data_IF_125438126320
#
_entry.id   IF_125438126320
#
_cell.length_a   1.000
_cell.length_b   1.000
_cell.length_c   1.000
_cell.angle_alpha   90.00
_cell.angle_beta   90.00
_cell.angle_gamma   90.00
#
_symmetry.space_group_name_H-M   'P 1'
#
loop_
_entity.id
_entity.type
_entity.pdbx_description
1 polymer ?
#
# COMPACT_ATOMS: atom_id res chain seq x y z
N UNK A 1 -30.33 -5.35 34.44
CA UNK A 1 -30.87 -5.75 32.71
C UNK A 1 -29.74 -4.70 31.96
N UNK A 2 -29.12 -5.46 30.62
CA UNK A 2 -28.09 -5.02 29.99
C UNK A 2 -28.38 -4.56 28.75
N UNK A 3 -27.03 -3.45 28.25
CA UNK A 3 -27.26 -3.07 26.91
C UNK A 3 -25.96 -2.38 26.96
N UNK A 4 -24.66 -3.86 26.33
CA UNK A 4 -24.87 -3.43 24.54
C UNK A 4 -23.99 -2.31 24.48
N UNK A 5 -22.99 -1.87 23.67
CA UNK A 5 -22.00 -2.36 23.52
C UNK A 5 -21.10 -1.59 22.48
N UNK A 6 -19.65 -2.07 22.56
CA UNK A 6 -18.62 -1.01 21.50
C UNK A 6 -18.79 -0.11 20.88
N UNK A 7 -18.04 1.04 20.68
CA UNK A 7 -16.89 1.73 19.45
C UNK A 7 -16.06 1.78 20.24
N UNK A 8 -14.52 1.28 20.01
CA UNK A 8 -13.62 1.38 20.34
C UNK A 8 -13.08 2.76 19.09
N UNK A 9 -12.84 3.58 19.61
CA UNK A 9 -12.59 5.10 18.91
C UNK A 9 -11.22 4.10 17.73
N UNK A 10 -11.49 4.53 16.61
CA UNK A 10 -10.76 4.15 15.59
C UNK A 10 -10.19 6.01 15.52
N UNK A 11 -9.40 6.16 16.19
CA UNK A 11 -8.29 7.35 16.21
C UNK A 11 -8.19 7.52 15.18
N UNK A 12 -9.34 8.45 13.92
CA UNK A 12 -8.96 8.87 12.59
C UNK A 12 -7.63 9.53 13.07
N UNK A 13 -6.23 8.80 12.75
CA UNK A 13 -5.15 9.68 12.34
C UNK A 13 -5.28 10.70 11.43
N UNK A 14 -6.13 11.75 11.77
CA UNK A 14 -5.80 13.08 11.12
C UNK A 14 -4.82 13.90 11.12
N UNK A 15 -3.79 13.27 11.56
CA UNK A 15 -2.62 13.86 11.94
C UNK A 15 -1.45 13.49 11.57
N UNK A 16 -1.25 12.60 10.20
CA UNK A 16 0.24 12.69 9.32
C UNK A 16 0.62 14.01 9.28
N UNK A 17 0.94 14.47 10.01
CA UNK A 17 2.04 16.07 9.79
C UNK A 17 2.94 15.08 8.98
N UNK A 18 3.07 15.53 7.81
CA UNK A 18 3.97 15.11 6.85
C UNK A 18 5.26 15.99 7.16
N UNK A 19 5.52 15.77 7.72
CA UNK A 19 7.43 16.52 7.92
C UNK A 19 7.84 14.77 7.31
N UNK A 20 7.53 14.67 6.02
CA UNK A 20 8.28 13.45 5.69
C UNK A 20 9.00 13.31 4.08
N UNK A 21 9.50 12.89 4.29
CA UNK A 21 10.59 12.84 2.71
C UNK A 21 10.04 12.08 1.94
N UNK A 22 9.01 12.99 1.26
CA UNK A 22 8.24 12.40 -0.29
C UNK A 22 9.37 12.20 -0.75
N UNK A 23 9.28 10.82 -1.27
CA UNK A 23 9.72 10.23 -2.73
C UNK A 23 9.00 10.07 -3.45
N UNK A 24 9.03 10.18 -4.79
CA UNK A 24 8.19 9.65 -5.46
C UNK A 24 8.97 9.00 -6.78
N UNK A 25 8.55 7.23 -6.87
CA UNK A 25 9.15 6.80 -7.51
C UNK A 25 7.99 6.12 -8.16
N UNK A 26 7.76 6.65 -9.71
CA UNK A 26 6.57 6.36 -10.82
C UNK A 26 7.04 4.93 -11.49
N UNK A 27 6.18 3.84 -11.58
CA UNK A 27 6.28 2.59 -11.47
C UNK A 27 5.17 2.11 -12.75
N UNK A 28 4.56 3.10 -13.01
CA UNK A 28 3.51 3.43 -14.18
C UNK A 28 4.08 2.27 -15.32
N UNK A 29 3.51 1.43 -15.73
CA UNK A 29 3.42 0.55 -16.68
C UNK A 29 4.36 -0.99 -16.19
N UNK A 30 5.26 -0.97 -14.87
CA UNK A 30 5.78 -1.96 -14.80
C UNK A 30 4.93 -3.42 -14.21
N UNK A 31 5.35 -4.06 -15.43
CA UNK A 31 4.63 -5.68 -15.07
C UNK A 31 5.21 -6.42 -13.81
N UNK A 32 3.91 -6.32 -13.00
CA UNK A 32 4.51 -7.39 -11.45
C UNK A 32 4.70 -8.53 -11.98
N UNK A 33 4.52 -9.57 -10.82
CA UNK A 33 4.73 -11.25 -10.88
C UNK A 33 3.89 -11.75 -9.74
N UNK A 34 3.09 -12.77 -10.28
CA UNK A 34 2.69 -13.67 -9.29
C UNK A 34 3.70 -14.50 -8.49
N UNK A 35 4.85 -13.94 -8.20
CA UNK A 35 5.33 -13.76 -6.60
C UNK A 35 5.86 -12.44 -6.08
N UNK A 36 6.06 -12.33 -5.07
CA UNK A 36 6.37 -11.07 -4.38
C UNK A 36 7.60 -10.74 -5.19
N UNK A 37 7.68 -9.74 -5.32
CA UNK A 37 8.92 -8.33 -5.76
C UNK A 37 9.17 -7.82 -5.02
N UNK A 38 10.27 -7.12 -4.53
CA UNK A 38 10.97 -6.39 -3.35
C UNK A 38 10.70 -4.94 -4.30
N UNK A 39 10.31 -4.06 -3.65
CA UNK A 39 10.39 -2.20 -4.15
C UNK A 39 11.23 -1.99 -2.84
N UNK A 40 12.65 -1.74 -3.04
CA UNK A 40 12.96 -0.97 -1.94
C UNK A 40 13.04 0.64 -2.40
N UNK A 41 12.84 1.44 -1.28
CA UNK A 41 12.97 2.92 -1.12
C UNK A 41 14.01 4.00 -0.78
N UNK A 42 15.39 2.77 -0.19
CA UNK A 42 16.29 3.52 -0.32
C UNK A 42 16.67 4.62 1.06
N UNK A 43 15.56 4.58 1.98
CA UNK A 43 15.25 5.53 3.40
C UNK A 43 14.19 4.44 3.80
N UNK A 44 13.52 5.12 5.44
CA UNK A 44 12.78 4.56 5.73
C UNK A 44 11.53 5.21 5.60
N UNK A 45 10.14 5.18 5.16
CA UNK A 45 8.99 5.76 5.09
C UNK A 45 8.11 5.21 6.59
N UNK A 46 6.92 5.80 6.52
CA UNK A 46 6.03 5.69 7.38
C UNK A 46 4.77 5.56 6.82
N UNK A 47 4.63 5.95 4.96
CA UNK A 47 3.40 5.79 4.85
C UNK A 47 3.47 5.86 3.08
N UNK A 48 2.65 4.87 2.63
CA UNK A 48 3.14 4.83 0.71
C UNK A 48 1.28 4.50 0.31
N UNK A 49 1.18 5.44 -0.64
CA UNK A 49 0.35 5.37 -1.74
C UNK A 49 0.35 4.58 -2.73
N UNK A 50 -0.36 3.51 -2.81
CA UNK A 50 0.12 2.62 -4.34
C UNK A 50 -1.71 2.60 -5.21
N UNK A 51 -1.38 2.63 -5.89
CA UNK A 51 -2.68 2.81 -7.11
C UNK A 51 -2.24 1.75 -7.83
N UNK A 52 -3.59 0.88 -8.36
CA UNK A 52 -3.71 -0.02 -9.50
C UNK A 52 -4.05 0.59 -10.65
N UNK A 53 -3.24 0.59 -11.70
CA UNK A 53 -3.74 0.96 -13.19
C UNK A 53 -4.47 -0.07 -13.66
N UNK A 54 -4.07 -1.53 -13.54
CA UNK A 54 -4.50 -2.70 -13.99
C UNK A 54 -6.02 -2.79 -14.35
N UNK A 55 -6.70 -2.62 -14.83
CA UNK A 55 -8.34 -2.61 -15.45
C UNK A 55 -9.10 -4.45 -14.88
N UNK A 56 -9.93 -4.38 -13.86
CA UNK A 56 -9.69 -5.85 -13.34
C UNK A 56 -9.46 -6.88 -12.68
N UNK A 57 -8.03 -6.38 -12.55
CA UNK A 57 -7.18 -7.11 -11.41
C UNK A 57 -7.02 -6.76 -10.08
N UNK A 58 -6.34 -7.13 -9.23
CA UNK A 58 -5.44 -6.50 -7.93
C UNK A 58 -3.95 -6.57 -8.01
N UNK A 59 -3.84 -6.11 -6.94
CA UNK A 59 -2.23 -6.08 -6.48
C UNK A 59 -2.32 -6.36 -4.82
N UNK A 60 -1.59 -7.36 -4.94
CA UNK A 60 -0.99 -7.72 -3.27
C UNK A 60 -0.10 -6.97 -2.98
N UNK A 61 -0.04 -6.21 -1.83
CA UNK A 61 0.72 -6.31 -0.85
C UNK A 61 1.46 -6.79 0.14
N UNK A 62 2.96 -6.82 0.53
CA UNK A 62 3.48 -7.09 1.69
C UNK A 62 4.45 -6.37 2.63
N UNK A 63 4.78 -6.35 3.41
CA UNK A 63 5.88 -4.90 4.31
C UNK A 63 6.76 -6.30 4.54
N UNK A 64 6.65 -7.76 4.85
CA UNK A 64 7.81 -8.35 5.24
C UNK A 64 7.82 -9.76 4.17
N UNK A 65 7.28 -9.49 3.19
CA UNK A 65 7.39 -10.67 2.15
C UNK A 65 7.09 -11.61 2.06
N UNK A 66 6.38 -11.85 2.72
CA UNK A 66 5.84 -13.48 3.29
C UNK A 66 4.48 -13.33 3.10
N UNK A 67 3.75 -12.54 4.34
CA UNK A 67 2.65 -12.61 4.34
C UNK A 67 1.68 -11.38 3.68
N UNK A 68 0.78 -11.55 2.95
CA UNK A 68 -0.46 -10.63 2.45
C UNK A 68 -0.60 -9.37 3.58
N UNK A 69 -0.37 -8.49 3.40
CA UNK A 69 -0.82 -7.60 4.24
C UNK A 69 -2.08 -6.78 3.92
N UNK A 70 -2.36 -6.99 2.35
CA UNK A 70 -3.66 -5.96 1.36
C UNK A 70 -3.30 -6.18 0.30
N UNK A 71 -4.82 -5.79 -0.45
CA UNK A 71 -4.84 -6.07 -1.68
C UNK A 71 -5.32 -4.54 -2.03
N UNK A 72 -4.85 -3.83 -3.64
CA UNK A 72 -5.42 -2.59 -3.92
C UNK A 72 -6.21 -2.74 -5.49
N UNK A 73 -7.37 -2.61 -5.26
CA UNK A 73 -8.40 -2.83 -6.58
C UNK A 73 -8.43 -1.57 -7.59
N UNK A 74 -8.55 -1.67 -8.80
CA UNK A 74 -8.52 -1.24 -9.87
C UNK A 74 -9.99 0.06 -9.49
N UNK A 75 -10.73 -0.11 -8.80
CA UNK A 75 -11.84 0.32 -8.59
C UNK A 75 -11.88 1.33 -7.76
N UNK A 76 -10.49 1.22 -7.07
CA UNK A 76 -10.11 2.64 -5.86
C UNK A 76 -9.59 4.03 -7.14
N UNK A 77 -10.76 5.09 -6.64
CA UNK A 77 -10.39 6.15 -7.28
C UNK A 77 -9.18 6.92 -7.25
N UNK A 78 -8.81 6.58 -6.06
CA UNK A 78 -7.73 6.83 -5.28
C UNK A 78 -6.40 5.95 -5.14
N UNK A 79 -4.82 6.31 -4.46
CA UNK A 79 -4.30 5.72 -4.18
C UNK A 79 -4.84 4.68 -2.70
N UNK A 80 -4.45 3.91 -2.93
CA UNK A 80 -4.61 3.38 -1.46
C UNK A 80 -3.12 3.89 -0.47
N UNK A 81 -3.58 4.45 0.11
CA UNK A 81 -2.55 4.92 1.43
C UNK A 81 -2.60 4.07 2.33
N UNK A 82 -1.40 3.19 2.93
CA UNK A 82 -0.86 2.28 3.56
C UNK A 82 0.12 3.52 4.85
N UNK A 83 -0.33 3.23 6.58
CA UNK A 83 0.43 3.95 7.17
C UNK A 83 0.62 2.29 7.98
N UNK A 84 2.28 2.66 8.19
CA UNK A 84 2.94 1.69 9.26
C UNK A 84 4.06 2.48 10.13
N UNK A 85 4.96 1.69 10.80
CA UNK A 85 5.96 2.31 11.89
C UNK A 85 6.52 2.54 11.21
N UNK A 86 7.43 1.42 9.93
CA UNK A 86 8.75 2.45 9.39
C UNK A 86 9.41 1.33 8.88
N UNK A 87 9.19 1.61 7.27
CA UNK A 87 9.41 0.69 6.11
C UNK A 87 10.65 1.12 5.02
N UNK A 88 11.33 0.48 4.92
CA UNK A 88 12.76 0.91 3.70
C UNK A 88 12.16 0.11 2.36
N UNK A 89 11.25 -0.77 2.71
CA UNK A 89 10.46 -1.41 1.24
C UNK A 89 9.30 -1.94 1.45
N UNK A 90 8.76 -2.25 0.23
CA UNK A 90 7.52 -3.16 -0.32
C UNK A 90 7.51 -4.12 -1.14
N UNK A 91 6.96 -5.16 -0.44
CA UNK A 91 6.68 -6.58 -2.04
C UNK A 91 5.17 -6.83 -2.25
N UNK A 92 5.45 -6.42 -3.55
CA UNK A 92 3.95 -6.41 -4.51
C UNK A 92 4.11 -7.50 -5.38
N UNK A 93 2.77 -8.26 -5.34
CA UNK A 93 2.62 -9.21 -6.30
C UNK A 93 0.99 -9.05 -7.22
N UNK A 94 0.99 -9.24 -8.39
CA UNK A 94 0.40 -9.36 -9.39
C UNK A 94 -1.01 -10.35 -9.14
N UNK A 95 -2.23 -9.91 -9.67
CA UNK A 95 -3.01 -11.39 -9.26
C UNK A 95 -2.55 -12.14 -10.77
N UNK A 96 -2.27 -11.68 -11.84
CA UNK A 96 -1.62 -12.33 -13.29
C UNK A 96 -0.58 -12.53 -13.24
N UNK A 97 0.19 -10.89 -12.80
CA UNK A 97 1.80 -10.66 -13.34
C UNK A 97 2.23 -10.05 -14.35
N UNK A 98 1.22 -8.85 -14.98
CA UNK A 98 1.38 -7.74 -15.70
C UNK A 98 0.82 -6.74 -15.28
N UNK A 99 0.15 -6.45 -14.18
CA UNK A 99 -0.53 -5.29 -13.69
C UNK A 99 0.51 -4.29 -13.32
N UNK A 100 -0.39 -3.06 -14.17
CA UNK A 100 0.26 -1.41 -14.16
C UNK A 100 0.34 -1.19 -12.65
N UNK A 101 1.22 -0.48 -11.89
CA UNK A 101 1.32 0.48 -10.59
C UNK A 101 1.35 1.94 -10.56
N UNK A 102 1.03 2.43 -9.70
CA UNK A 102 2.25 3.49 -9.07
C UNK A 102 2.45 3.74 -7.84
N UNK A 103 3.75 4.12 -7.37
CA UNK A 103 3.67 4.46 -6.03
C UNK A 103 4.50 5.54 -5.85
N UNK A 104 3.57 5.76 -4.21
CA UNK A 104 4.50 7.09 -3.91
C UNK A 104 4.43 6.99 -2.51
N UNK A 105 5.73 7.00 -2.14
CA UNK A 105 6.28 6.81 -0.70
C UNK A 105 6.69 7.89 -0.18
N UNK A 106 6.42 8.32 1.15
CA UNK A 106 6.41 9.28 2.12
C UNK A 106 6.53 9.20 3.96
#
# INVERSE_FOLDING_TARGET
MPKKGKEGDMAIITGIEMSANSYFQDQSGTALTTSFVKQEFGFQSFCIALANDATGAYIEYSFDGAAVHGRVKDTDSQPKVMAFRRQGSIWLRGESGAEPYRLEVY
#
